data_IF_428492927938
#
_entry.id   IF_428492927938
#
_cell.length_a   1.000
_cell.length_b   1.000
_cell.length_c   1.000
_cell.angle_alpha   90.00
_cell.angle_beta   90.00
_cell.angle_gamma   90.00
#
_symmetry.space_group_name_H-M   'P 1'
#
loop_
_entity.id
_entity.type
_entity.pdbx_description
1 polymer ?
#
# COMPACT_ATOMS: atom_id res chain seq x y z
N UNK A 1 1.79 -38.04 15.02
CA UNK A 1 3.09 -37.07 14.75
C UNK A 1 2.64 -35.99 16.07
N UNK A 2 3.69 -36.21 16.83
CA UNK A 2 3.67 -35.62 18.34
C UNK A 2 4.31 -34.22 17.92
N UNK A 3 3.75 -33.12 18.43
CA UNK A 3 4.54 -31.81 18.32
C UNK A 3 5.16 -31.44 19.27
N UNK A 4 6.61 -31.36 19.18
CA UNK A 4 7.99 -30.76 20.14
C UNK A 4 7.82 -29.40 19.86
N UNK A 5 7.81 -28.97 21.06
CA UNK A 5 7.42 -27.30 21.04
C UNK A 5 8.80 -26.89 21.42
N UNK A 6 8.99 -25.29 21.23
CA UNK A 6 10.38 -25.18 21.35
C UNK A 6 11.14 -24.98 22.82
N UNK A 7 9.91 -25.54 23.54
CA UNK A 7 10.75 -25.63 24.85
C UNK A 7 11.20 -27.07 25.37
N UNK A 8 11.05 -28.28 24.47
CA UNK A 8 11.75 -29.27 24.38
C UNK A 8 13.39 -29.12 23.43
N UNK A 9 13.00 -27.80 22.40
CA UNK A 9 14.36 -27.81 21.62
C UNK A 9 15.47 -27.61 22.42
N UNK A 10 15.31 -26.27 23.38
CA UNK A 10 15.85 -25.73 24.64
C UNK A 10 16.46 -26.64 25.99
N UNK A 11 15.59 -27.43 25.76
CA UNK A 11 16.03 -28.75 27.12
C UNK A 11 16.85 -29.34 26.70
N UNK A 12 16.78 -30.37 25.56
CA UNK A 12 18.19 -30.90 24.94
C UNK A 12 19.42 -30.04 24.50
N UNK A 13 19.02 -28.78 24.26
CA UNK A 13 20.52 -28.21 23.81
C UNK A 13 21.36 -28.23 25.38
N UNK A 14 20.58 -27.46 26.76
CA UNK A 14 21.12 -27.86 28.07
C UNK A 14 21.93 -29.56 28.26
N UNK A 15 20.78 -30.06 28.10
CA UNK A 15 21.82 -31.71 28.23
C UNK A 15 22.77 -31.73 27.23
N UNK A 16 22.81 -31.22 26.17
CA UNK A 16 24.04 -31.86 25.39
C UNK A 16 25.33 -30.66 25.72
N UNK A 17 25.32 -29.82 25.83
CA UNK A 17 26.17 -29.15 27.22
C UNK A 17 26.70 -29.50 28.23
N UNK A 18 25.84 -30.17 29.25
CA UNK A 18 26.06 -30.84 30.48
C UNK A 18 26.75 -32.11 29.89
N UNK A 19 26.51 -32.93 28.74
CA UNK A 19 27.46 -33.86 28.64
C UNK A 19 28.60 -33.62 28.11
N UNK A 20 29.14 -32.78 27.47
CA UNK A 20 30.27 -32.04 26.67
C UNK A 20 31.36 -31.32 27.66
N UNK A 21 30.85 -30.83 29.01
CA UNK A 21 31.46 -30.88 30.16
C UNK A 21 32.17 -31.30 30.90
N UNK A 22 31.72 -33.05 30.88
CA UNK A 22 32.04 -33.82 31.60
C UNK A 22 32.99 -34.62 30.73
N UNK A 23 33.24 -34.28 29.74
CA UNK A 23 34.35 -35.02 28.20
C UNK A 23 35.76 -34.22 28.69
N UNK A 24 36.28 -33.63 29.91
CA UNK A 24 37.65 -33.14 29.65
C UNK A 24 38.79 -34.07 28.91
N UNK A 25 39.05 -34.24 27.81
CA UNK A 25 39.99 -34.89 27.00
C UNK A 25 39.79 -35.76 26.04
N UNK A 26 39.29 -34.76 24.85
CA UNK A 26 39.40 -35.31 23.53
C UNK A 26 40.05 -33.67 22.52
N UNK A 27 40.68 -33.84 21.66
CA UNK A 27 41.44 -32.99 20.73
C UNK A 27 40.60 -31.72 20.50
N UNK A 28 41.56 -30.41 21.14
CA UNK A 28 40.31 -29.11 21.16
C UNK A 28 40.19 -28.98 19.52
N UNK A 29 41.12 -29.60 18.95
CA UNK A 29 41.00 -29.11 17.24
C UNK A 29 39.82 -29.81 16.59
N UNK A 30 39.59 -31.23 16.99
CA UNK A 30 37.97 -31.83 16.57
C UNK A 30 36.59 -30.91 16.92
N UNK A 31 36.83 -30.70 18.06
CA UNK A 31 35.89 -30.05 18.63
C UNK A 31 35.73 -28.47 18.07
N UNK A 32 36.46 -28.10 17.86
CA UNK A 32 36.49 -26.87 16.63
C UNK A 32 35.51 -26.87 15.29
N UNK A 33 36.20 -27.96 14.82
CA UNK A 33 35.19 -28.11 13.32
C UNK A 33 34.30 -28.93 13.28
N UNK A 34 33.89 -29.58 14.30
CA UNK A 34 32.31 -29.86 14.50
C UNK A 34 31.22 -28.63 14.96
N UNK A 35 31.59 -27.95 15.53
CA UNK A 35 31.17 -26.90 16.18
C UNK A 35 31.41 -25.60 14.49
N UNK A 36 31.72 -25.45 14.09
CA UNK A 36 32.34 -25.01 12.47
C UNK A 36 31.36 -25.68 11.62
N UNK A 37 30.64 -26.85 11.66
CA UNK A 37 30.56 -27.73 10.44
C UNK A 37 28.84 -27.03 11.04
N UNK A 38 28.58 -27.07 12.94
CA UNK A 38 27.10 -27.30 12.84
C UNK A 38 26.77 -25.51 12.59
N UNK A 39 27.72 -24.59 12.36
CA UNK A 39 27.32 -23.55 12.72
C UNK A 39 26.73 -23.35 10.48
N UNK A 40 27.79 -23.80 9.76
CA UNK A 40 27.38 -23.83 8.53
C UNK A 40 26.50 -24.89 8.29
N UNK A 41 25.93 -25.72 8.86
CA UNK A 41 24.93 -26.24 9.01
C UNK A 41 23.36 -25.58 8.76
N UNK A 42 23.94 -24.88 10.43
CA UNK A 42 22.60 -23.73 10.52
C UNK A 42 22.28 -22.63 9.52
N UNK A 43 23.73 -22.19 9.50
CA UNK A 43 23.67 -20.92 8.26
C UNK A 43 22.95 -21.63 7.23
N UNK A 44 23.26 -23.15 6.38
CA UNK A 44 22.93 -23.44 5.22
C UNK A 44 21.40 -23.50 5.35
N UNK A 45 20.66 -24.58 6.82
CA UNK A 45 19.30 -24.72 6.91
C UNK A 45 18.16 -22.95 6.75
N UNK A 46 19.36 -22.38 7.13
CA UNK A 46 18.46 -21.05 7.44
C UNK A 46 18.29 -20.43 6.12
N UNK A 47 19.50 -20.27 5.65
CA UNK A 47 19.13 -19.52 3.93
C UNK A 47 18.13 -21.15 2.57
N UNK A 48 18.21 -21.81 2.52
CA UNK A 48 17.24 -23.06 2.09
C UNK A 48 15.78 -22.47 2.87
N UNK A 49 15.54 -22.37 3.94
CA UNK A 49 14.18 -22.09 4.64
C UNK A 49 14.33 -20.78 3.77
N UNK A 50 14.24 -19.29 3.85
CA UNK A 50 14.10 -18.23 3.01
C UNK A 50 14.21 -18.22 1.84
N UNK A 51 14.38 -19.16 1.24
CA UNK A 51 14.68 -19.22 -0.35
C UNK A 51 13.33 -20.27 -0.87
N UNK A 52 13.04 -21.12 -0.11
CA UNK A 52 11.79 -21.63 -0.52
C UNK A 52 10.50 -20.74 0.35
N UNK A 53 10.62 -19.95 0.88
CA UNK A 53 9.65 -19.33 1.11
C UNK A 53 9.55 -18.25 0.14
N UNK A 54 10.26 -17.71 -1.13
CA UNK A 54 10.15 -16.78 -1.77
C UNK A 54 10.12 -17.01 -3.28
N UNK A 55 10.42 -18.55 -3.34
CA UNK A 55 10.63 -18.77 -4.57
C UNK A 55 8.97 -18.83 -5.52
N UNK A 56 9.20 -18.73 -6.44
CA UNK A 56 8.16 -18.32 -7.63
C UNK A 56 8.16 -19.79 -8.46
N UNK A 57 6.59 -19.79 -8.09
CA UNK A 57 6.17 -21.52 -9.01
C UNK A 57 5.60 -21.06 -10.78
N UNK A 58 5.12 -22.41 -10.98
CA UNK A 58 3.99 -21.81 -12.46
C UNK A 58 2.48 -21.18 -12.27
N UNK A 59 2.40 -21.45 -10.62
CA UNK A 59 0.82 -21.32 -10.36
C UNK A 59 0.86 -19.72 -9.88
N UNK A 60 0.05 -18.55 -10.33
CA UNK A 60 0.11 -17.39 -9.70
C UNK A 60 0.66 -17.06 -8.51
N UNK A 61 1.32 -15.90 -8.50
CA UNK A 61 1.38 -15.31 -6.96
C UNK A 61 1.18 -13.97 -7.14
N UNK A 62 1.24 -12.71 -5.82
CA UNK A 62 0.90 -11.62 -6.14
C UNK A 62 0.05 -10.84 -6.71
N UNK A 63 -1.31 -11.82 -6.53
CA UNK A 63 -2.39 -10.82 -7.86
C UNK A 63 -3.00 -9.93 -6.86
N UNK A 64 -2.96 -9.04 -7.45
CA UNK A 64 -3.01 -7.57 -7.27
C UNK A 64 -3.92 -6.67 -7.99
N UNK A 65 -5.34 -6.02 -7.75
CA UNK A 65 -6.16 -4.90 -8.63
C UNK A 65 -5.90 -4.04 -8.08
N UNK A 66 -5.52 -2.63 -9.53
CA UNK A 66 -5.75 -1.57 -9.31
C UNK A 66 -6.76 -1.10 -9.62
N UNK A 67 -6.95 0.06 -9.19
CA UNK A 67 -7.73 0.85 -10.32
C UNK A 67 -7.78 1.90 -11.21
N UNK A 68 -8.11 1.67 -12.53
CA UNK A 68 -7.55 2.73 -13.30
C UNK A 68 -7.70 4.23 -13.79
N UNK A 69 -7.75 4.58 -14.47
CA UNK A 69 -8.00 6.40 -14.47
C UNK A 69 -10.02 6.35 -14.98
N UNK A 70 -10.60 5.19 -15.99
CA UNK A 70 -11.90 4.89 -15.97
C UNK A 70 -12.57 3.80 -14.94
N UNK A 71 -12.50 4.03 -14.01
CA UNK A 71 -12.78 2.96 -12.80
C UNK A 71 -14.24 1.95 -12.86
N UNK A 72 -14.77 3.19 -13.67
CA UNK A 72 -16.21 2.40 -13.71
C UNK A 72 -16.28 1.56 -15.03
N UNK A 73 -15.49 1.18 -15.85
CA UNK A 73 -15.74 0.82 -16.97
C UNK A 73 -14.38 0.00 -16.93
N UNK A 74 -13.12 -0.21 -16.29
CA UNK A 74 -12.01 -1.02 -16.43
C UNK A 74 -11.41 -1.13 -15.10
N UNK A 75 -10.57 -2.07 -14.57
CA UNK A 75 -9.85 -2.97 -13.85
C UNK A 75 -8.50 -3.21 -13.74
N UNK A 76 -7.22 -3.10 -13.84
CA UNK A 76 -6.28 -3.73 -13.68
C UNK A 76 -5.73 -4.75 -12.90
N UNK A 77 -5.27 -5.74 -13.19
CA UNK A 77 -4.93 -6.89 -12.58
C UNK A 77 -3.29 -7.57 -13.26
N UNK A 78 -2.71 -7.21 -11.90
CA UNK A 78 -1.06 -7.95 -12.45
C UNK A 78 -0.74 -8.73 -11.21
N UNK A 79 0.16 -9.92 -11.57
CA UNK A 79 0.14 -11.39 -10.86
C UNK A 79 1.64 -11.85 -11.25
N UNK A 80 2.34 -12.43 -10.94
CA UNK A 80 3.69 -13.26 -10.96
C UNK A 80 3.22 -14.57 -10.95
N UNK A 81 4.66 -15.19 -11.92
CA UNK A 81 4.62 -16.77 -12.57
C UNK A 81 6.04 -16.75 -12.11
N UNK A 82 6.51 -18.25 -12.29
CA UNK A 82 8.09 -18.27 -12.38
C UNK A 82 8.16 -18.12 -14.43
N UNK A 83 9.61 -18.50 -14.53
CA UNK A 83 9.87 -18.45 -15.95
C UNK A 83 9.31 -19.40 -16.49
N UNK A 84 8.72 -20.37 -16.54
CA UNK A 84 8.29 -21.63 -17.24
C UNK A 84 7.08 -21.33 -17.57
N UNK A 85 6.00 -20.01 -17.16
CA UNK A 85 5.14 -19.10 -17.69
C UNK A 85 5.53 -18.26 -19.08
N UNK A 86 5.44 -18.45 -19.92
CA UNK A 86 6.17 -17.48 -20.81
C UNK A 86 4.88 -16.50 -21.54
N UNK A 87 3.98 -17.14 -21.35
CA UNK A 87 2.40 -16.60 -21.84
C UNK A 87 1.43 -16.81 -20.42
N UNK A 88 1.04 -15.31 -20.27
CA UNK A 88 -0.06 -15.56 -19.15
C UNK A 88 -1.54 -14.56 -19.29
N UNK A 89 -2.74 -15.87 -19.12
CA UNK A 89 -4.08 -15.89 -19.72
C UNK A 89 -4.86 -14.94 -17.83
N UNK A 90 -5.93 -14.11 -18.52
CA UNK A 90 -6.87 -13.88 -17.44
C UNK A 90 -8.64 -14.33 -18.16
N UNK A 91 -9.42 -15.07 -17.07
CA UNK A 91 -10.65 -15.00 -17.23
C UNK A 91 -11.63 -14.53 -16.64
N UNK A 92 -12.58 -14.27 -17.43
CA UNK A 92 -13.77 -13.11 -16.78
C UNK A 92 -14.57 -13.40 -16.99
N UNK A 93 -15.86 -13.50 -16.10
CA UNK A 93 -17.54 -13.70 -16.43
C UNK A 93 -18.33 -13.16 -15.36
N UNK A 94 -19.26 -12.38 -15.53
CA UNK A 94 -20.15 -12.10 -14.34
C UNK A 94 -20.49 -13.00 -13.30
N UNK A 95 -20.72 -12.50 -12.23
CA UNK A 95 -21.10 -13.15 -10.99
C UNK A 95 -22.90 -13.76 -10.90
N UNK A 96 -22.55 -15.11 -11.18
CA UNK A 96 -23.96 -15.73 -11.03
C UNK A 96 -24.28 -16.59 -9.59
N UNK A 97 -25.12 -16.53 -9.04
CA UNK A 97 -25.64 -17.26 -8.33
C UNK A 97 -25.52 -18.56 -8.53
N UNK A 98 -25.25 -18.98 -9.92
CA UNK A 98 -24.95 -20.54 -10.25
C UNK A 98 -23.06 -21.33 -10.05
N UNK A 99 -22.99 -22.18 -10.51
CA UNK A 99 -21.74 -22.64 -10.66
C UNK A 99 -21.23 -21.58 -11.88
N UNK A 100 -19.52 -21.46 -12.06
CA UNK A 100 -18.99 -21.06 -13.48
C UNK A 100 -19.18 -21.76 -14.53
N UNK A 101 -19.84 -20.94 -15.60
CA UNK A 101 -20.16 -22.00 -16.78
C UNK A 101 -19.13 -21.12 -17.98
N UNK A 102 -18.31 -22.71 -18.38
CA UNK A 102 -17.36 -22.06 -19.28
C UNK A 102 -18.02 -21.30 -20.20
N UNK A 103 -19.22 -21.45 -21.27
CA UNK A 103 -19.41 -21.10 -21.87
C UNK A 103 -19.78 -18.87 -21.62
N UNK A 104 -19.96 -18.24 -20.54
CA UNK A 104 -20.16 -17.43 -20.13
C UNK A 104 -18.56 -16.73 -19.93
N UNK A 105 -17.56 -17.54 -19.67
CA UNK A 105 -16.22 -17.25 -19.76
C UNK A 105 -15.42 -16.83 -21.11
N UNK A 106 -14.94 -15.50 -20.57
CA UNK A 106 -14.36 -14.78 -21.66
C UNK A 106 -12.04 -14.77 -21.19
N UNK A 107 -12.24 -15.32 -22.01
CA UNK A 107 -10.56 -15.01 -22.12
C UNK A 107 -9.73 -14.49 -22.43
N UNK A 108 -8.64 -13.50 -21.83
CA UNK A 108 -7.80 -12.87 -22.52
C UNK A 108 -6.09 -13.13 -22.13
N UNK A 109 -5.30 -12.81 -23.09
CA UNK A 109 -4.19 -12.69 -23.29
C UNK A 109 -3.36 -11.59 -22.73
N UNK A 110 -2.69 -12.01 -21.29
CA UNK A 110 -2.34 -11.09 -20.67
C UNK A 110 -0.88 -10.42 -21.24
N UNK A 111 -0.49 -9.44 -21.22
CA UNK A 111 1.13 -8.58 -21.16
C UNK A 111 2.28 -9.24 -20.30
N UNK A 112 2.74 -10.34 -20.45
CA UNK A 112 4.17 -11.41 -19.37
C UNK A 112 5.10 -10.10 -19.95
N UNK A 113 6.04 -10.06 -19.17
CA UNK A 113 7.06 -9.30 -18.95
C UNK A 113 8.22 -10.03 -17.83
N UNK A 114 9.51 -10.74 -18.93
CA UNK A 114 9.95 -11.67 -17.62
C UNK A 114 11.18 -10.28 -16.90
N UNK A 115 11.44 -10.76 -15.57
CA UNK A 115 12.11 -9.91 -14.36
C UNK A 115 13.37 -10.36 -14.07
N UNK A 116 14.13 -10.11 -13.40
CA UNK A 116 15.19 -10.38 -12.72
C UNK A 116 15.55 -9.17 -11.84
N UNK A 117 15.43 -9.74 -10.38
CA UNK A 117 15.69 -8.93 -9.15
C UNK A 117 17.15 -9.39 -8.78
N UNK A 118 17.78 -8.95 -8.12
CA UNK A 118 18.81 -8.79 -7.20
C UNK A 118 19.32 -8.05 -6.43
N UNK A 119 19.28 -8.40 -4.73
CA UNK A 119 19.99 -7.72 -3.74
C UNK A 119 20.70 -8.34 -3.33
N UNK A 120 21.49 -7.66 -2.38
CA UNK A 120 22.78 -7.99 -1.86
C UNK A 120 22.81 -8.98 -0.65
N UNK A 121 23.31 -10.30 -0.71
CA UNK A 121 23.12 -11.11 0.22
C UNK A 121 22.03 -12.21 0.08
N UNK A 122 21.11 -12.04 -1.16
CA UNK A 122 19.77 -12.39 -1.08
C UNK A 122 20.06 -13.83 -2.48
N UNK A 123 19.05 -14.64 -2.52
CA UNK A 123 19.06 -15.56 -3.84
C UNK A 123 18.32 -14.41 -5.21
N UNK A 124 18.74 -14.26 -6.07
CA UNK A 124 18.35 -13.71 -7.25
C UNK A 124 17.18 -14.55 -7.26
N UNK A 125 16.13 -13.28 -8.01
CA UNK A 125 14.68 -13.82 -8.36
C UNK A 125 14.34 -13.69 -10.00
N UNK A 126 14.23 -14.53 -10.70
CA UNK A 126 13.35 -14.72 -11.96
C UNK A 126 12.38 -15.25 -12.17
N UNK A 127 11.46 -14.01 -12.39
CA UNK A 127 10.18 -14.58 -12.57
C UNK A 127 9.38 -13.49 -14.09
N UNK A 128 8.13 -14.38 -14.34
CA UNK A 128 7.53 -13.87 -15.70
C UNK A 128 6.62 -13.00 -14.69
N UNK A 129 6.12 -11.21 -15.20
CA UNK A 129 5.53 -10.45 -14.33
C UNK A 129 4.45 -10.34 -15.83
N UNK A 130 2.79 -11.13 -14.99
CA UNK A 130 1.91 -10.87 -15.89
C UNK A 130 0.90 -9.24 -15.29
N UNK A 131 0.09 -8.42 -16.63
CA UNK A 131 -0.86 -7.57 -16.51
C UNK A 131 -1.91 -8.05 -17.50
N UNK A 132 -3.11 -7.16 -16.99
CA UNK A 132 -4.26 -7.13 -18.07
C UNK A 132 -4.79 -5.66 -17.17
N UNK A 133 -5.55 -4.90 -18.88
CA UNK A 133 -6.77 -4.31 -17.84
C UNK A 133 -7.78 -4.71 -18.36
N UNK A 134 -8.94 -5.04 -17.59
CA UNK A 134 -10.04 -5.11 -18.25
C UNK A 134 -10.64 -3.91 -18.15
N UNK A 135 -11.21 -3.84 -19.82
CA UNK A 135 -12.30 -2.97 -20.38
C UNK A 135 -13.58 -2.82 -20.82
N UNK A 136 -14.49 -2.01 -20.68
CA UNK A 136 -15.95 -2.35 -21.21
C UNK A 136 -16.61 -3.01 -20.04
N UNK A 137 -16.55 -3.10 -19.00
CA UNK A 137 -16.88 -3.21 -17.82
C UNK A 137 -18.03 -2.62 -17.44
N UNK A 138 -19.08 -3.38 -17.22
CA UNK A 138 -20.58 -2.90 -16.48
C UNK A 138 -20.77 -2.41 -15.46
N UNK A 139 -20.88 -1.28 -15.07
CA UNK A 139 -20.92 -0.32 -13.84
C UNK A 139 -21.78 -0.80 -13.03
N UNK A 140 -21.99 -1.33 -11.86
CA UNK A 140 -22.27 -1.85 -10.57
C UNK A 140 -22.35 -3.35 -10.28
N UNK A 141 -21.42 -4.04 -11.27
CA UNK A 141 -21.47 -5.35 -11.66
C UNK A 141 -20.65 -6.28 -10.55
N UNK A 142 -20.96 -6.96 -10.33
CA UNK A 142 -19.90 -8.03 -9.89
C UNK A 142 -19.04 -9.39 -10.58
N UNK A 143 -18.33 -9.46 -10.70
CA UNK A 143 -17.24 -10.52 -11.97
C UNK A 143 -16.76 -11.09 -10.92
N UNK A 144 -16.28 -12.01 -11.42
CA UNK A 144 -15.45 -13.53 -10.90
C UNK A 144 -14.36 -13.44 -12.26
N UNK A 145 -13.14 -13.58 -11.85
CA UNK A 145 -11.86 -13.66 -12.81
C UNK A 145 -11.08 -14.76 -12.02
N UNK A 146 -10.06 -14.96 -13.17
CA UNK A 146 -8.83 -16.49 -12.51
C UNK A 146 -7.93 -15.67 -13.38
N UNK A 147 -6.18 -15.93 -13.12
CA UNK A 147 -4.92 -15.91 -13.29
C UNK A 147 -4.76 -16.67 -13.73
N UNK A 148 -3.58 -16.83 -14.70
CA UNK A 148 -2.31 -17.92 -14.44
C UNK A 148 -2.52 -18.54 -16.43
N UNK A 149 -2.77 -19.75 -16.48
CA UNK A 149 -2.62 -20.03 -17.91
C UNK A 149 -3.22 -22.04 -17.44
N UNK A 150 -3.66 -22.53 -18.50
CA UNK A 150 -3.74 -24.12 -18.56
C UNK A 150 -3.38 -24.97 -17.76
N UNK A 151 -3.62 -25.57 -16.69
CA UNK A 151 -2.61 -26.30 -15.83
C UNK A 151 -2.53 -25.55 -14.36
N UNK A 152 -2.43 -24.60 -14.49
CA UNK A 152 -1.78 -23.07 -13.86
C UNK A 152 -2.89 -21.97 -13.39
N UNK A 153 -4.02 -22.58 -12.77
CA UNK A 153 -4.68 -21.09 -12.88
C UNK A 153 -4.73 -20.98 -11.29
N UNK A 154 -4.81 -19.41 -11.06
CA UNK A 154 -5.36 -18.90 -9.66
C UNK A 154 -6.75 -19.83 -9.13
N UNK A 155 -7.62 -19.42 -8.03
CA UNK A 155 -8.65 -19.66 -7.68
C UNK A 155 -9.49 -19.17 -8.49
N UNK A 156 -11.09 -18.85 -8.57
CA UNK A 156 -11.48 -17.94 -8.85
C UNK A 156 -12.05 -16.81 -7.94
N UNK A 157 -11.24 -15.57 -8.36
CA UNK A 157 -11.35 -14.04 -7.75
C UNK A 157 -12.83 -13.36 -8.07
N UNK A 158 -12.98 -12.72 -6.86
CA UNK A 158 -14.35 -11.61 -7.24
C UNK A 158 -14.12 -10.47 -6.84
N UNK A 159 -14.43 -8.98 -7.69
CA UNK A 159 -14.31 -8.03 -7.82
C UNK A 159 -15.93 -7.35 -8.26
N UNK A 160 -16.15 -5.93 -7.68
CA UNK A 160 -17.03 -5.42 -8.17
C UNK A 160 -16.56 -3.96 -8.52
N UNK A 161 -16.91 -3.44 -10.19
CA UNK A 161 -17.34 -2.38 -10.60
C UNK A 161 -17.94 -1.08 -9.84
N UNK A 162 -17.54 0.10 -9.30
CA UNK A 162 -18.86 1.17 -8.92
C UNK A 162 -19.80 1.12 -9.84
N UNK A 163 -21.12 1.58 -8.80
CA UNK A 163 -22.46 1.68 -9.73
C UNK A 163 -22.19 3.25 -10.28
N UNK A 164 -23.26 3.45 -11.23
CA UNK A 164 -23.03 4.45 -12.04
C UNK A 164 -24.48 4.76 -11.01
N UNK A 165 -25.22 5.03 -10.06
CA UNK A 165 -26.31 5.18 -10.02
C UNK A 165 -26.42 5.51 -8.54
N UNK A 166 -25.62 5.64 -7.78
CA UNK A 166 -25.40 6.40 -6.27
C UNK A 166 -24.11 6.37 -5.83
N UNK A 167 -24.25 7.58 -5.01
CA UNK A 167 -22.79 8.00 -4.37
C UNK A 167 -22.31 8.02 -3.31
N UNK A 168 -23.01 6.82 -3.14
CA UNK A 168 -22.36 5.95 -1.53
C UNK A 168 -21.40 4.72 -1.65
N UNK A 169 -20.01 5.14 -0.47
CA UNK A 169 -19.16 4.20 -0.69
C UNK A 169 -18.17 4.82 0.09
N UNK A 170 -17.42 3.60 0.57
CA UNK A 170 -16.25 3.82 1.09
C UNK A 170 -15.00 3.50 0.46
N UNK A 171 -13.43 3.97 1.30
CA UNK A 171 -12.40 3.20 1.39
C UNK A 171 -11.45 3.42 2.41
N UNK A 172 -9.98 2.36 2.45
CA UNK A 172 -9.53 2.07 3.49
C UNK A 172 -8.33 3.52 3.00
N UNK A 173 -8.04 3.97 4.18
CA UNK A 173 -6.68 4.76 4.05
C UNK A 173 -5.32 3.91 4.95
N UNK A 174 -4.16 3.98 4.30
CA UNK A 174 -3.17 3.36 5.37
C UNK A 174 -1.76 4.41 4.83
N UNK A 175 -0.81 4.68 6.39
CA UNK A 175 0.47 5.38 6.11
C UNK A 175 1.37 4.58 6.45
N UNK A 176 2.46 4.19 5.68
CA UNK A 176 3.78 3.50 6.21
C UNK A 176 3.63 2.18 6.44
N UNK A 177 2.73 1.49 5.53
CA UNK A 177 2.86 -0.10 5.67
C UNK A 177 4.77 -0.87 6.34
N UNK A 178 5.58 -0.42 5.69
CA UNK A 178 6.75 -0.49 5.88
C UNK A 178 7.07 -1.75 7.33
N UNK A 179 8.49 -2.46 7.16
CA UNK A 179 8.43 -3.16 8.18
C UNK A 179 7.61 -4.13 9.32
N UNK A 180 8.14 -5.70 9.60
CA UNK A 180 7.66 -6.59 9.81
C UNK A 180 6.60 -6.52 8.98
N UNK A 181 6.34 -6.52 8.09
CA UNK A 181 5.39 -6.28 6.81
C UNK A 181 4.40 -8.07 7.41
N UNK A 182 4.90 -8.90 7.27
CA UNK A 182 4.67 -10.27 7.41
C UNK A 182 3.73 -10.96 8.93
N UNK A 183 4.41 -10.17 9.81
CA UNK A 183 4.09 -10.27 10.93
C UNK A 183 3.50 -9.29 12.03
N UNK A 184 3.49 -8.32 11.45
CA UNK A 184 2.93 -6.84 12.20
C UNK A 184 1.70 -6.01 11.45
N UNK A 185 2.21 -5.42 9.87
CA UNK A 185 0.99 -5.02 8.96
C UNK A 185 0.17 -5.86 8.34
N UNK A 186 0.76 -7.04 8.44
CA UNK A 186 -0.53 -8.12 8.23
C UNK A 186 -2.32 -8.18 8.80
N UNK A 187 -1.78 -7.92 10.58
CA UNK A 187 -2.63 -7.43 11.52
C UNK A 187 -3.66 -6.49 10.77
N UNK A 188 -2.86 -5.53 10.65
CA UNK A 188 -3.60 -4.14 10.28
C UNK A 188 -4.20 -3.90 9.10
N UNK A 189 -3.76 -4.41 7.73
CA UNK A 189 -4.75 -4.79 6.63
C UNK A 189 -6.01 -5.75 6.80
N UNK A 190 -5.57 -6.79 7.47
CA UNK A 190 -6.78 -7.85 7.80
C UNK A 190 -7.82 -7.51 8.67
N UNK A 191 -7.58 -6.47 9.69
CA UNK A 191 -8.89 -6.09 10.72
C UNK A 191 -9.33 -4.67 9.56
N UNK A 192 -8.73 -3.90 8.95
CA UNK A 192 -9.34 -2.96 8.35
C UNK A 192 -10.69 -3.86 7.54
N UNK A 193 -10.03 -4.75 6.70
CA UNK A 193 -10.62 -5.29 5.63
C UNK A 193 -12.11 -5.79 6.47
N UNK A 194 -11.76 -6.71 7.38
CA UNK A 194 -12.56 -7.12 8.60
C UNK A 194 -13.84 -6.19 8.60
N UNK A 195 -13.35 -4.58 9.22
CA UNK A 195 -14.17 -3.37 9.85
C UNK A 195 -15.01 -2.91 8.65
N UNK A 196 -14.26 -3.12 7.10
CA UNK A 196 -14.99 -2.40 5.94
C UNK A 196 -15.17 -3.49 4.73
N UNK A 197 -15.52 -4.44 4.61
CA UNK A 197 -15.18 -5.82 3.64
C UNK A 197 -15.80 -5.78 2.20
N UNK A 198 -17.15 -4.68 2.14
CA UNK A 198 -17.25 -3.69 0.94
C UNK A 198 -16.37 -2.56 0.51
N UNK A 199 -15.51 -2.01 1.28
CA UNK A 199 -14.46 -1.11 0.91
C UNK A 199 -13.94 -1.18 -0.64
N UNK A 200 -14.51 -0.08 -1.25
CA UNK A 200 -14.52 0.29 -2.90
C UNK A 200 -12.70 -0.13 -2.91
N UNK A 201 -11.98 0.59 -2.65
CA UNK A 201 -10.52 0.08 -2.68
C UNK A 201 -9.47 0.89 -1.50
N UNK A 202 -8.71 0.37 -1.37
CA UNK A 202 -7.88 0.54 -0.36
C UNK A 202 -6.72 1.86 -0.94
N UNK A 203 -6.05 3.11 -0.23
CA UNK A 203 -5.30 3.80 -0.18
C UNK A 203 -4.49 3.98 0.38
N UNK A 204 -3.00 3.88 0.06
CA UNK A 204 -1.65 4.10 0.30
C UNK A 204 -0.94 5.44 0.42
N UNK A 205 -0.21 5.43 1.38
CA UNK A 205 0.65 6.93 2.19
C UNK A 205 1.68 7.26 1.44
N UNK A 206 2.11 6.27 0.97
CA UNK A 206 4.12 5.64 0.51
C UNK A 206 4.65 4.74 1.95
N UNK A 207 5.69 4.56 1.55
CA UNK A 207 6.50 4.05 2.14
C UNK A 207 6.06 2.36 2.47
N UNK A 208 5.81 1.42 1.54
CA UNK A 208 5.04 0.35 1.39
C UNK A 208 5.89 -1.04 1.80
N UNK A 209 6.93 -0.54 0.82
CA UNK A 209 8.10 -1.60 2.38
C UNK A 209 9.29 -0.64 2.63
N UNK A 210 10.36 -1.52 3.14
CA UNK A 210 11.02 -0.42 3.76
C UNK A 210 12.88 -0.03 2.97
N UNK A 211 12.82 -1.25 2.49
CA UNK A 211 14.14 -1.20 1.68
C UNK A 211 13.52 -1.51 -0.02
N UNK A 212 13.95 -0.60 -1.05
CA UNK A 212 14.04 -0.62 -2.37
C UNK A 212 14.75 -1.71 -2.85
N UNK A 213 14.05 -2.44 -4.15
CA UNK A 213 14.82 -3.65 -4.86
C UNK A 213 14.79 -5.01 -3.93
N UNK A 214 14.57 -5.35 -2.54
CA UNK A 214 14.54 -5.93 -1.60
C UNK A 214 12.94 -7.16 -2.28
N UNK A 215 13.31 -7.85 -2.73
CA UNK A 215 12.07 -8.57 -3.09
C UNK A 215 11.35 -9.18 -1.99
N UNK A 216 11.83 -10.03 -0.65
CA UNK A 216 11.69 -10.87 0.43
C UNK A 216 10.49 -9.86 1.07
N UNK A 217 10.76 -8.28 1.16
CA UNK A 217 10.10 -7.55 1.74
C UNK A 217 8.09 -7.16 1.04
N UNK A 218 8.38 -7.47 -0.38
CA UNK A 218 7.54 -7.38 -1.21
C UNK A 218 6.76 -8.41 -1.63
N UNK A 219 7.48 -9.58 -0.97
CA UNK A 219 6.74 -11.00 -0.73
C UNK A 219 5.93 -10.74 0.64
N UNK A 220 6.62 -10.59 1.78
CA UNK A 220 5.79 -10.49 2.83
C UNK A 220 4.67 -9.24 2.95
N UNK A 221 5.08 -8.26 2.22
CA UNK A 221 3.54 -7.50 2.02
C UNK A 221 2.67 -8.02 1.00
N UNK A 222 2.83 -8.37 -0.13
CA UNK A 222 1.89 -9.61 -0.70
C UNK A 222 1.07 -10.79 0.10
N UNK A 223 1.92 -11.51 1.21
CA UNK A 223 1.47 -12.15 2.18
C UNK A 223 0.58 -11.67 3.11
N UNK A 224 0.93 -10.81 3.74
CA UNK A 224 0.00 -10.23 4.51
C UNK A 224 -1.58 -9.34 3.83
N UNK A 225 -1.12 -9.32 2.32
CA UNK A 225 -3.19 -8.88 1.98
C UNK A 225 -3.22 -10.12 1.49
N UNK A 226 -2.44 -10.73 0.78
CA UNK A 226 -2.99 -11.95 -0.18
C UNK A 226 -4.41 -11.57 -0.61
N UNK A 227 -5.57 -12.00 -0.25
CA UNK A 227 -6.81 -12.33 -0.95
C UNK A 227 -7.63 -10.71 -1.04
N UNK A 228 -6.81 -10.18 0.14
CA UNK A 228 -7.84 -8.70 -0.19
C UNK A 228 -6.89 -8.23 -0.96
N UNK A 229 -5.80 -7.83 -1.94
CA UNK A 229 -5.29 -7.43 -3.05
C UNK A 229 -5.83 -8.24 -4.46
N UNK A 230 -5.96 -9.32 -4.19
CA UNK A 230 -6.73 -9.71 -4.94
C UNK A 230 -8.11 -9.63 -5.40
N UNK A 231 -8.57 -9.07 -4.44
CA UNK A 231 -10.03 -9.13 -4.31
C UNK A 231 -10.69 -7.20 -4.45
N UNK A 232 -10.01 -6.61 -4.01
CA UNK A 232 -10.62 -5.24 -3.25
C UNK A 232 -9.12 -4.30 -4.13
N UNK A 233 -9.27 -3.24 -4.58
CA UNK A 233 -8.47 -2.78 -6.13
C UNK A 233 -7.72 -1.48 -4.95
N UNK A 234 -6.48 -1.62 -5.01
CA UNK A 234 -5.15 -0.99 -4.14
C UNK A 234 -4.58 0.22 -5.62
N UNK A 235 -4.61 1.41 -4.94
CA UNK A 235 -4.25 2.78 -5.14
C UNK A 235 -2.72 3.34 -4.17
N UNK A 236 -1.91 3.31 -4.90
CA UNK A 236 -0.24 3.31 -4.36
C UNK A 236 0.21 4.46 -4.49
N UNK A 237 0.76 5.25 -3.45
CA UNK A 237 1.43 6.65 -3.87
C UNK A 237 2.98 6.22 -3.17
N UNK A 238 3.67 6.55 -3.90
CA UNK A 238 5.08 5.83 -3.76
C UNK A 238 5.80 6.36 -2.18
N UNK A 239 6.54 5.97 -1.45
CA UNK A 239 7.17 6.53 -0.25
C UNK A 239 8.73 6.94 -0.38
N UNK A 240 9.37 7.29 0.23
CA UNK A 240 11.23 7.29 0.14
C UNK A 240 11.91 6.21 0.27
N UNK A 241 10.99 5.52 0.86
CA UNK A 241 11.55 4.19 0.91
C UNK A 241 11.21 2.59 -0.11
N UNK A 242 10.67 3.34 -0.88
CA UNK A 242 10.03 2.83 -2.20
C UNK A 242 11.34 3.18 -3.08
N UNK A 243 11.86 4.10 -2.99
CA UNK A 243 13.10 4.91 -3.93
C UNK A 243 14.74 4.27 -3.78
N UNK A 244 15.51 3.80 -4.32
CA UNK A 244 16.74 3.95 -4.08
C UNK A 244 17.42 4.92 -5.16
N UNK A 245 18.34 5.43 -4.60
CA UNK A 245 19.26 6.31 -5.59
C UNK A 245 18.42 7.26 -6.52
N UNK A 246 17.30 7.57 -5.91
CA UNK A 246 16.34 8.49 -7.00
C UNK A 246 15.44 7.86 -8.00
N UNK A 247 15.57 6.78 -7.92
CA UNK A 247 14.73 5.53 -9.05
C UNK A 247 14.30 4.95 -8.00
N UNK A 248 13.21 4.31 -8.79
CA UNK A 248 11.86 4.24 -8.12
C UNK A 248 11.94 2.23 -7.96
N UNK A 249 11.59 1.83 -6.94
CA UNK A 249 11.82 0.17 -7.15
C UNK A 249 11.68 -0.33 -8.13
N UNK A 250 12.59 -1.40 -8.60
CA UNK A 250 12.27 -1.96 -10.08
C UNK A 250 10.85 -3.21 -10.10
N UNK A 251 10.74 -3.28 -8.87
CA UNK A 251 9.28 -4.11 -8.99
C UNK A 251 7.90 -3.47 -8.97
N UNK A 252 8.17 -1.94 -8.65
CA UNK A 252 6.89 -1.30 -8.63
C UNK A 252 6.10 -1.10 -9.66
N UNK A 253 6.74 -0.84 -11.01
CA UNK A 253 6.25 -0.75 -12.88
C UNK A 253 5.69 -2.01 -12.74
N UNK A 254 5.94 -3.52 -12.39
CA UNK A 254 5.63 -4.44 -13.29
C UNK A 254 4.84 -5.34 -12.22
N UNK A 255 4.57 -4.96 -10.80
CA UNK A 255 3.87 -5.43 -9.98
C UNK A 255 2.15 -4.32 -9.65
N UNK A 256 2.32 -3.25 -10.56
CA UNK A 256 0.97 -2.30 -10.29
C UNK A 256 0.92 -1.99 -11.32
N UNK A 257 0.04 -1.81 -11.90
CA UNK A 257 -0.43 -1.06 -13.26
C UNK A 257 -1.74 -0.48 -12.96
N UNK A 258 -1.04 1.30 -12.21
CA UNK A 258 -1.69 2.14 -11.93
C UNK A 258 -1.81 3.32 -13.21
N UNK A 259 -2.96 4.47 -13.06
CA UNK A 259 -3.08 5.01 -13.85
C UNK A 259 -1.70 5.67 -14.50
N UNK A 260 -1.38 6.09 -15.74
CA UNK A 260 -0.41 6.71 -16.65
C UNK A 260 -0.66 8.14 -17.08
N UNK A 261 -1.82 9.08 -16.27
CA UNK A 261 -2.01 9.99 -16.29
C UNK A 261 -1.19 11.45 -16.06
N UNK A 262 -0.20 10.88 -15.11
CA UNK A 262 0.69 11.67 -14.65
C UNK A 262 1.66 12.10 -15.27
N UNK A 263 2.44 13.48 -15.61
CA UNK A 263 3.81 13.64 -16.20
C UNK A 263 4.66 12.51 -15.99
N UNK A 264 5.48 12.56 -17.35
CA UNK A 264 6.02 11.92 -17.70
C UNK A 264 7.28 11.06 -16.71
N UNK A 265 8.28 11.74 -16.51
CA UNK A 265 9.06 11.54 -15.25
C UNK A 265 8.42 10.84 -14.20
N UNK A 266 7.55 10.98 -13.48
CA UNK A 266 6.64 10.43 -12.70
C UNK A 266 5.21 9.39 -13.16
N UNK A 267 5.41 9.10 -14.22
CA UNK A 267 4.17 8.30 -15.14
C UNK A 267 4.22 6.43 -13.68
N UNK A 268 2.95 6.87 -13.30
CA UNK A 268 2.55 5.57 -12.59
C UNK A 268 2.89 5.48 -10.92
N UNK A 269 3.39 6.61 -10.83
CA UNK A 269 3.81 7.17 -9.36
C UNK A 269 2.90 8.29 -8.94
N UNK A 270 3.01 9.88 -9.64
CA UNK A 270 2.12 10.46 -10.07
C UNK A 270 0.95 10.35 -10.66
N UNK A 271 -0.39 10.21 -10.39
CA UNK A 271 -1.79 10.59 -11.14
C UNK A 271 -2.83 10.62 -10.33
N UNK A 272 -3.76 10.61 -11.09
CA UNK A 272 -5.52 10.68 -10.61
C UNK A 272 -6.49 9.78 -10.94
N UNK A 273 -7.27 9.68 -9.99
CA UNK A 273 -7.91 8.43 -10.05
C UNK A 273 -9.60 8.95 -10.22
N UNK A 274 -10.21 9.07 -10.84
CA UNK A 274 -12.15 9.51 -10.68
C UNK A 274 -12.51 8.28 -10.29
N UNK A 275 -13.12 7.87 -9.07
CA UNK A 275 -13.92 7.29 -8.52
C UNK A 275 -15.73 7.73 -8.03
N UNK A 276 -16.16 7.73 -8.80
CA UNK A 276 -17.48 8.18 -8.70
C UNK A 276 -17.95 9.41 -8.72
N UNK A 277 -18.18 10.47 -7.39
CA UNK A 277 -18.08 12.07 -6.89
C UNK A 277 -16.72 12.81 -6.01
N UNK A 278 -15.84 11.91 -6.66
CA UNK A 278 -14.52 11.76 -5.53
C UNK A 278 -13.00 11.90 -6.93
N UNK A 279 -12.24 12.76 -6.44
CA UNK A 279 -10.83 12.58 -7.27
C UNK A 279 -10.17 12.19 -6.08
N UNK A 280 -9.14 11.51 -6.61
CA UNK A 280 -8.13 11.23 -5.67
C UNK A 280 -6.59 11.41 -6.47
N UNK A 281 -6.33 12.06 -5.62
CA UNK A 281 -4.80 12.52 -6.66
C UNK A 281 -3.78 12.20 -6.26
N UNK A 282 -2.42 11.74 -6.05
CA UNK A 282 -1.27 11.01 -6.34
C UNK A 282 -0.46 11.58 -6.22
N UNK A 283 0.45 12.65 -5.49
CA UNK A 283 1.21 13.20 -5.81
C UNK A 283 2.65 12.82 -5.26
N UNK A 284 3.53 12.27 -6.18
CA UNK A 284 4.80 11.81 -5.63
C UNK A 284 5.97 12.86 -5.04
N UNK A 285 5.88 13.03 -4.06
CA UNK A 285 6.65 13.65 -3.54
C UNK A 285 8.10 13.20 -2.64
N UNK A 286 8.27 12.08 -2.84
CA UNK A 286 9.62 11.12 -2.78
C UNK A 286 10.50 11.04 -3.89
N UNK A 287 9.97 11.38 -4.92
CA UNK A 287 10.84 11.25 -6.79
C UNK A 287 12.35 12.06 -6.50
N UNK A 288 12.33 13.21 -5.29
CA UNK A 288 13.63 13.97 -5.38
C UNK A 288 13.25 14.53 -3.93
N UNK A 289 13.04 13.83 -3.60
CA UNK A 289 13.48 13.81 -1.98
C UNK A 289 14.41 13.83 -0.92
N UNK A 290 15.34 13.74 -1.66
CA UNK A 290 17.05 13.58 -1.18
C UNK A 290 17.72 14.97 -1.47
N UNK A 291 17.14 15.53 -2.81
CA UNK A 291 17.94 16.33 -3.29
C UNK A 291 18.18 17.97 -2.80
N UNK A 292 16.81 18.09 -1.82
CA UNK A 292 16.14 19.42 -1.25
C UNK A 292 16.65 20.58 -2.70
N UNK A 293 16.27 19.88 -3.92
CA UNK A 293 16.52 21.17 -5.22
C UNK A 293 15.26 21.34 -5.57
N UNK A 294 14.81 22.72 -5.27
CA UNK A 294 14.21 24.02 -5.29
C UNK A 294 13.21 24.33 -7.15
N UNK A 295 14.71 23.10 -7.73
CA UNK A 295 14.61 23.21 -9.52
C UNK A 295 14.42 21.83 -10.21
N UNK A 296 13.86 20.85 -9.05
CA UNK A 296 13.85 19.78 -9.57
C UNK A 296 12.55 19.65 -10.56
N UNK A 297 13.29 18.68 -11.50
CA UNK A 297 12.14 18.49 -12.86
C UNK A 297 11.13 17.96 -12.50
N UNK A 298 10.87 16.86 -11.68
CA UNK A 298 9.83 16.12 -11.25
C UNK A 298 9.06 16.88 -10.43
N UNK A 299 9.23 18.21 -9.60
CA UNK A 299 8.31 18.32 -8.94
C UNK A 299 7.53 20.16 -9.90
N UNK A 300 8.08 20.42 -10.52
CA UNK A 300 7.79 21.53 -11.00
C UNK A 300 7.00 20.71 -12.32
N UNK A 301 7.30 19.56 -12.86
CA UNK A 301 6.22 18.93 -14.15
C UNK A 301 4.82 18.80 -13.45
N UNK A 302 5.20 17.92 -12.25
CA UNK A 302 3.63 17.47 -10.77
C UNK A 302 3.45 18.84 -10.93
N UNK A 303 3.63 20.06 -10.67
CA UNK A 303 3.32 21.33 -10.53
C UNK A 303 2.14 21.83 -11.54
N UNK A 304 2.89 21.88 -12.39
CA UNK A 304 1.99 22.13 -13.87
C UNK A 304 0.70 21.26 -13.80
N UNK A 305 0.92 20.02 -13.64
CA UNK A 305 -0.08 19.09 -14.16
C UNK A 305 -1.09 19.41 -13.11
N UNK A 306 -0.90 19.43 -11.66
CA UNK A 306 -1.66 19.41 -10.61
C UNK A 306 -2.51 20.38 -10.83
N UNK A 307 -1.94 21.41 -11.63
CA UNK A 307 -3.20 22.89 -11.76
C UNK A 307 -3.73 22.31 -12.60
N UNK A 308 -3.30 21.55 -14.01
CA UNK A 308 -4.07 21.89 -15.13
C UNK A 308 -5.60 20.64 -14.76
N UNK A 309 -5.33 19.65 -13.69
CA UNK A 309 -6.09 18.43 -13.32
C UNK A 309 -6.90 19.05 -12.63
N UNK A 310 -7.17 19.93 -11.45
CA UNK A 310 -7.93 20.61 -10.74
C UNK A 310 -8.59 21.75 -11.75
N UNK A 311 -8.09 22.05 -12.48
CA UNK A 311 -8.61 23.27 -13.04
C UNK A 311 -9.92 22.68 -14.26
N UNK A 312 -9.46 21.46 -14.34
CA UNK A 312 -10.77 20.54 -15.05
C UNK A 312 -11.85 19.66 -14.35
N UNK A 313 -11.27 19.87 -12.96
CA UNK A 313 -12.27 19.03 -12.18
C UNK A 313 -13.63 18.75 -11.85
N UNK A 314 -13.85 18.01 -12.08
CA UNK A 314 -16.08 18.24 -12.13
C UNK A 314 -16.24 17.26 -10.75
N UNK A 315 -15.32 17.10 -10.24
CA UNK A 315 -16.07 16.31 -9.21
C UNK A 315 -16.17 16.53 -7.83
N UNK A 316 -17.14 16.35 -6.98
CA UNK A 316 -17.51 17.20 -5.98
C UNK A 316 -16.53 16.82 -4.89
N UNK A 317 -15.53 16.01 -4.42
CA UNK A 317 -14.98 15.77 -3.66
C UNK A 317 -13.30 15.82 -3.85
N UNK A 318 -12.55 16.19 -3.45
CA UNK A 318 -10.90 15.68 -3.83
C UNK A 318 -9.91 15.78 -2.88
N UNK A 319 -9.57 14.22 -2.77
CA UNK A 319 -8.67 14.08 -1.72
C UNK A 319 -7.59 13.72 -2.62
N UNK A 320 -6.29 14.70 -1.76
CA UNK A 320 -4.63 14.33 -2.24
C UNK A 320 -3.70 13.21 -1.64
N UNK A 321 -3.45 12.51 -1.85
CA UNK A 321 -2.25 11.78 -0.95
C UNK A 321 -1.19 11.84 -1.46
N UNK A 322 -0.13 12.02 -0.63
CA UNK A 322 1.12 12.25 -0.93
C UNK A 322 1.98 11.70 0.53
N UNK A 323 3.68 11.28 0.06
CA UNK A 323 4.02 10.16 1.13
C UNK A 323 4.79 11.74 1.84
N UNK A 324 5.43 12.82 1.94
CA UNK A 324 5.96 13.69 2.19
C UNK A 324 4.90 14.77 2.96
N UNK A 325 4.18 14.54 4.34
CA UNK A 325 3.55 15.53 4.84
C UNK A 325 3.73 17.16 4.73
N UNK A 326 2.72 17.72 4.24
CA UNK A 326 2.73 19.32 4.13
C UNK A 326 2.95 20.56 5.50
N UNK A 327 2.67 19.69 6.73
CA UNK A 327 2.43 19.85 8.08
C UNK A 327 3.08 18.35 8.64
N UNK A 328 4.29 18.15 9.08
CA UNK A 328 4.67 17.45 9.83
C UNK A 328 4.51 17.08 10.96
N UNK A 329 3.80 16.01 11.96
CA UNK A 329 3.56 16.16 13.62
C UNK A 329 4.98 15.87 14.02
N UNK A 330 6.14 15.63 13.61
CA UNK A 330 7.40 15.41 14.22
C UNK A 330 7.71 16.85 14.78
N UNK A 331 8.28 16.77 15.87
CA UNK A 331 8.97 17.92 16.24
C UNK A 331 9.98 18.88 15.69
N UNK A 332 10.82 17.56 15.28
CA UNK A 332 12.07 17.99 14.27
C UNK A 332 12.12 17.78 12.69
N UNK A 333 10.70 17.71 12.19
CA UNK A 333 10.68 17.85 11.05
C UNK A 333 9.93 18.77 10.30
N UNK A 334 9.74 19.27 8.94
CA UNK A 334 9.14 20.27 8.30
C UNK A 334 9.66 19.90 6.49
N UNK A 335 8.33 20.26 6.05
CA UNK A 335 9.07 20.19 4.27
C UNK A 335 8.25 21.30 3.88
N UNK A 336 9.06 22.47 3.98
CA UNK A 336 8.82 23.80 3.08
C UNK A 336 8.22 23.68 2.03
N UNK A 337 9.39 22.81 0.76
CA UNK A 337 9.27 22.51 -0.60
C UNK A 337 7.65 22.19 -0.85
N UNK A 338 7.69 20.84 -0.27
CA UNK A 338 6.00 20.29 -0.46
C UNK A 338 4.46 21.01 -0.45
N UNK A 339 4.98 22.30 0.66
CA UNK A 339 3.72 23.53 0.76
C UNK A 339 3.93 24.53 -0.31
N UNK A 340 5.44 25.11 -0.52
CA UNK A 340 5.62 25.97 -1.54
C UNK A 340 5.53 25.69 -2.87
N UNK A 341 5.41 24.49 -3.56
CA UNK A 341 5.06 24.30 -4.75
C UNK A 341 3.65 23.71 -5.04
N UNK A 342 2.89 22.76 -3.79
CA UNK A 342 1.53 22.31 -3.72
C UNK A 342 0.51 23.20 -3.40
N UNK A 343 0.57 23.70 -2.54
CA UNK A 343 -0.13 24.15 -1.46
C UNK A 343 -1.13 25.68 -1.92
N UNK A 344 -0.58 26.30 -2.53
CA UNK A 344 -1.23 27.72 -2.96
C UNK A 344 -2.42 26.43 -4.61
N UNK A 345 -1.81 25.80 -4.95
CA UNK A 345 -2.66 25.46 -6.04
C UNK A 345 -4.16 24.13 -5.47
N UNK A 346 -3.50 23.74 -4.41
CA UNK A 346 -4.71 23.50 -3.60
C UNK A 346 -5.87 24.18 -2.74
N UNK A 347 -5.28 24.81 -2.72
CA UNK A 347 -6.04 26.07 -2.17
C UNK A 347 -6.87 27.05 -2.83
N UNK A 348 -6.30 27.18 -4.09
CA UNK A 348 -7.01 27.52 -5.18
C UNK A 348 -7.99 27.03 -5.54
N UNK A 349 -8.24 25.82 -5.38
CA UNK A 349 -9.11 25.11 -6.25
C UNK A 349 -9.90 24.34 -5.27
N UNK A 350 -9.78 24.49 -3.52
CA UNK A 350 -10.72 24.00 -2.72
C UNK A 350 -10.56 22.70 -2.46
N UNK A 351 -9.00 22.00 -2.45
CA UNK A 351 -9.04 20.62 -1.79
C UNK A 351 -9.68 20.41 -0.78
N UNK A 352 -10.26 19.15 -0.22
CA UNK A 352 -10.80 19.03 1.01
C UNK A 352 -10.07 18.30 1.65
N UNK A 353 -8.97 17.33 1.44
CA UNK A 353 -8.17 16.85 2.27
C UNK A 353 -6.64 16.11 1.48
N UNK A 354 -5.76 16.15 2.51
CA UNK A 354 -4.53 15.68 1.86
C UNK A 354 -3.94 14.57 2.93
N UNK A 355 -4.12 13.70 2.72
CA UNK A 355 -3.46 12.29 3.07
C UNK A 355 -2.49 12.51 3.13
N UNK A 356 -1.13 11.70 4.66
CA UNK A 356 0.21 11.63 4.08
C UNK A 356 0.78 10.65 5.10
N UNK A 357 2.08 10.13 5.08
CA UNK A 357 2.84 9.26 5.57
C UNK A 357 3.87 9.80 6.59
N UNK A 358 5.36 9.04 6.30
CA UNK A 358 6.36 9.74 6.72
C UNK A 358 7.05 9.96 8.00
N UNK A 359 6.04 10.31 8.04
CA UNK A 359 6.52 10.49 10.31
C UNK A 359 6.22 9.59 11.10
N UNK A 360 5.41 8.60 10.89
CA UNK A 360 5.77 7.38 11.34
C UNK A 360 4.38 7.71 13.13
N UNK A 361 3.78 8.81 12.85
CA UNK A 361 2.71 9.19 14.29
C UNK A 361 2.01 9.81 13.63
N UNK A 362 0.57 9.89 14.13
CA UNK A 362 -0.39 10.59 13.53
C UNK A 362 -0.96 11.93 13.72
N UNK A 363 -0.97 12.59 13.20
CA UNK A 363 -1.46 14.26 13.56
C UNK A 363 -2.57 14.61 12.43
N UNK A 364 -3.59 15.54 13.09
CA UNK A 364 -5.05 15.92 12.43
C UNK A 364 -4.81 17.55 12.22
N UNK A 365 -5.05 18.10 11.11
CA UNK A 365 -5.26 20.08 11.35
C UNK A 365 -6.34 20.03 10.30
N UNK A 366 -6.74 21.71 10.53
CA UNK A 366 -7.24 22.49 9.58
C UNK A 366 -6.33 23.46 9.31
N UNK A 367 -6.02 23.56 8.02
CA UNK A 367 -4.80 24.89 8.07
C UNK A 367 -5.67 25.69 6.95
N UNK A 368 -5.44 27.02 7.27
CA UNK A 368 -5.61 27.95 6.11
C UNK A 368 -4.93 29.39 6.16
N UNK A 369 -3.75 29.28 5.46
CA UNK A 369 -2.59 30.17 5.54
C UNK A 369 -2.58 31.19 4.91
N UNK A 370 -3.71 31.24 3.06
CA UNK A 370 -3.28 32.14 2.22
C UNK A 370 -4.22 32.66 1.86
N UNK A 371 -5.67 32.35 2.10
CA UNK A 371 -7.24 33.02 1.98
C UNK A 371 -7.77 33.11 3.08
N UNK A 372 -8.94 33.63 2.66
CA UNK A 372 -10.12 33.68 3.65
C UNK A 372 -11.05 32.06 2.86
N UNK A 373 -10.27 31.24 1.92
CA UNK A 373 -11.10 29.96 1.30
C UNK A 373 -11.24 29.13 2.12
N UNK A 374 -11.89 27.74 1.35
CA UNK A 374 -11.89 27.14 2.56
C UNK A 374 -10.66 26.06 2.70
N UNK A 375 -10.96 25.83 3.97
CA UNK A 375 -9.91 25.06 4.95
C UNK A 375 -9.34 24.00 5.09
N UNK A 376 -8.23 23.03 4.45
CA UNK A 376 -7.90 21.54 3.95
C UNK A 376 -7.93 21.15 5.48
N UNK A 377 -8.32 19.92 5.13
CA UNK A 377 -8.01 19.10 6.32
C UNK A 377 -6.95 18.06 6.00
N UNK A 378 -5.92 18.97 6.52
CA UNK A 378 -4.19 17.58 6.75
C UNK A 378 -4.53 16.20 7.57
N UNK A 379 -4.24 15.36 7.33
CA UNK A 379 -3.82 13.96 8.06
C UNK A 379 -2.68 13.23 7.55
N UNK A 380 -1.73 13.48 9.41
CA UNK A 380 -0.67 12.20 8.76
C UNK A 380 -1.00 11.17 9.57
N UNK A 381 -0.86 9.56 8.73
CA UNK A 381 -0.97 8.60 9.81
C UNK A 381 0.19 7.38 9.36
N UNK A 382 0.01 6.75 10.53
CA UNK A 382 1.10 5.16 10.17
C UNK A 382 0.32 4.37 10.65
N UNK A 383 0.44 3.14 9.44
CA UNK A 383 -0.12 1.73 9.92
C UNK A 383 0.96 0.07 9.90
N UNK A 384 2.03 0.95 9.57
CA UNK A 384 3.06 -0.32 10.36
C UNK A 384 3.74 0.14 11.74
N UNK A 385 4.68 -1.18 11.72
CA UNK A 385 5.19 -0.64 13.64
C UNK A 385 6.40 -0.02 13.66
N UNK A 386 7.14 0.60 12.91
CA UNK A 386 7.81 1.61 13.06
C UNK A 386 7.52 2.86 13.30
N UNK A 387 7.01 3.39 14.88
CA UNK A 387 6.44 4.52 15.43
C UNK A 387 6.56 5.59 15.74
N UNK A 388 7.01 6.41 15.58
CA UNK A 388 7.21 8.03 16.61
C UNK A 388 6.24 8.97 17.05
N UNK A 389 7.46 9.46 18.17
CA UNK A 389 6.61 10.31 19.17
C UNK A 389 6.04 11.64 18.10
N UNK A 390 4.73 11.82 18.28
CA UNK A 390 4.28 13.15 17.78
C UNK A 390 4.68 14.52 19.03
N UNK A 391 5.03 15.69 18.12
CA UNK A 391 5.36 16.31 18.60
C UNK A 391 4.43 17.64 19.13
N UNK A 392 4.40 18.87 19.76
CA UNK A 392 3.28 19.85 19.85
C UNK A 392 3.16 21.18 19.13
N UNK A 393 3.18 20.99 17.62
CA UNK A 393 2.93 21.31 16.49
C UNK A 393 1.37 22.39 16.82
N UNK A 394 1.57 23.23 16.33
CA UNK A 394 0.70 24.16 16.68
C UNK A 394 -0.86 23.78 15.81
N UNK A 395 -0.53 23.29 14.15
CA UNK A 395 -1.36 22.93 13.15
C UNK A 395 -1.95 21.64 13.36
N UNK A 396 -1.89 20.95 13.99
CA UNK A 396 -3.13 19.81 14.95
C UNK A 396 -3.81 20.21 15.95
N UNK A 397 -5.03 19.98 15.89
CA UNK A 397 -5.88 19.50 16.51
C UNK A 397 -6.14 18.32 17.15
N UNK A 398 -5.88 17.37 16.46
CA UNK A 398 -5.37 16.06 17.07
C UNK A 398 -4.39 15.56 17.00
N UNK A 399 -3.52 14.70 18.19
CA UNK A 399 -2.30 13.80 17.56
C UNK A 399 -1.79 12.77 18.39
N UNK A 400 -1.49 11.88 17.86
CA UNK A 400 -1.37 10.63 18.31
C UNK A 400 0.22 9.87 18.08
N UNK A 401 0.47 9.45 19.55
CA UNK A 401 1.87 8.96 19.58
C UNK A 401 2.11 7.28 19.61
N UNK A 402 3.04 6.84 19.30
CA UNK A 402 3.27 4.79 19.18
C UNK A 402 1.95 4.11 18.89
N UNK A 403 0.93 4.88 17.91
CA UNK A 403 0.15 3.88 17.40
C UNK A 403 0.10 3.92 15.82
N UNK A 404 -0.14 2.20 16.10
CA UNK A 404 -0.47 1.69 14.23
C UNK A 404 -1.89 1.96 13.96
N UNK A 405 -2.52 2.59 13.34
CA UNK A 405 -4.01 3.03 12.56
C UNK A 405 -3.97 2.57 11.09
N UNK A 406 -5.34 2.49 10.84
CA UNK A 406 -5.91 2.45 9.33
C UNK A 406 -7.25 3.90 9.55
N UNK A 407 -7.28 4.01 8.46
CA UNK A 407 -8.65 5.63 8.34
C UNK A 407 -9.68 4.97 7.45
N UNK A 408 -10.59 4.89 7.70
CA UNK A 408 -12.31 4.31 6.54
C UNK A 408 -12.68 5.94 6.20
N UNK A 409 -12.67 5.91 5.08
CA UNK A 409 -13.53 7.06 4.57
C UNK A 409 -14.25 7.01 4.00
N UNK A 410 -15.42 7.20 4.61
CA UNK A 410 -17.21 7.40 3.60
C UNK A 410 -17.74 8.25 3.15
N UNK A 411 -18.03 8.00 1.61
CA UNK A 411 -19.02 9.30 0.78
C UNK A 411 -20.24 8.64 0.76
N UNK A 412 -21.09 9.90 1.14
CA UNK A 412 -22.88 9.58 0.80
C UNK A 412 -23.42 11.32 0.43
N UNK A 413 -23.13 11.66 -0.97
CA UNK A 413 -23.05 12.46 -1.30
C UNK A 413 -22.34 13.45 -1.04
N UNK A 414 -23.04 14.83 -0.72
CA UNK A 414 -22.59 15.85 -0.12
C UNK A 414 -21.76 15.65 1.69
N UNK A 415 -21.73 14.20 1.63
CA UNK A 415 -20.96 14.15 3.26
C UNK A 415 -19.86 13.28 3.15
N UNK A 416 -18.53 13.65 3.52
CA UNK A 416 -17.81 12.75 4.08
C UNK A 416 -17.40 12.26 5.30
N UNK A 417 -17.10 11.23 5.73
CA UNK A 417 -17.11 10.88 7.26
C UNK A 417 -15.97 10.01 7.17
N UNK A 418 -14.62 10.74 7.94
CA UNK A 418 -13.55 9.91 8.56
C UNK A 418 -14.15 9.39 9.77
N UNK A 419 -13.14 8.49 10.13
CA UNK A 419 -12.55 7.67 11.03
C UNK A 419 -11.40 6.48 11.22
N UNK A 420 -10.32 7.69 12.53
CA UNK A 420 -9.07 6.44 12.11
C UNK A 420 -9.47 5.59 13.56
N UNK A 421 -9.19 4.71 13.02
CA UNK A 421 -8.92 3.33 13.94
C UNK A 421 -7.55 2.81 14.50
N UNK A 422 -7.31 2.09 15.70
CA UNK A 422 -6.29 1.38 16.08
C UNK A 422 -6.09 0.52 15.22
N UNK A 423 -5.35 -0.26 15.17
CA UNK A 423 -4.64 -1.81 14.96
C UNK A 423 -5.48 -3.11 15.63
N UNK A 424 -6.22 -2.88 17.22
CA UNK A 424 -6.79 -3.69 17.57
C UNK A 424 -8.54 -3.36 17.83
N UNK A 425 -9.09 -2.11 16.39
CA UNK A 425 -10.33 -1.32 16.38
C UNK A 425 -10.87 -0.47 16.74
N UNK A 426 -10.15 -0.37 17.82
CA UNK A 426 -10.54 0.87 18.83
C UNK A 426 -10.99 2.63 17.99
N UNK A 427 -11.98 3.43 18.09
CA UNK A 427 -12.06 4.42 17.26
C UNK A 427 -11.38 5.44 18.02
N UNK A 428 -10.06 5.86 17.40
CA UNK A 428 -9.18 7.00 18.05
C UNK A 428 -9.53 8.49 17.38
N UNK A 429 -9.87 8.76 16.10
CA UNK A 429 -10.46 9.79 15.74
C UNK A 429 -11.74 9.46 14.92
N UNK A 430 -12.68 10.85 15.03
CA UNK A 430 -13.64 11.14 14.06
C UNK A 430 -13.86 12.25 13.70
N UNK A 431 -14.33 12.70 12.44
CA UNK A 431 -15.31 13.81 12.28
C UNK A 431 -16.06 13.70 10.85
N UNK A 432 -16.40 14.74 10.09
CA UNK A 432 -17.09 15.05 9.17
C UNK A 432 -17.03 15.90 8.36
N UNK A 433 -17.02 16.15 6.84
CA UNK A 433 -16.97 17.54 6.18
C UNK A 433 -18.34 17.01 5.56
N UNK A 434 -19.07 18.27 5.61
CA UNK A 434 -20.04 18.36 4.92
C UNK A 434 -20.31 20.13 3.72
N UNK A 435 -20.41 19.31 2.29
CA UNK A 435 -20.52 20.40 1.31
C UNK A 435 -21.40 21.47 1.48
N UNK A 436 -21.29 22.70 1.47
CA UNK A 436 -22.29 23.45 1.41
C UNK A 436 -22.70 23.59 0.33
N UNK A 437 -23.63 24.55 -0.29
CA UNK A 437 -24.20 25.12 -1.53
C UNK A 437 -22.93 26.03 -1.98
N UNK A 438 -22.16 26.94 -1.63
CA UNK A 438 -21.14 27.35 -1.86
C UNK A 438 -19.67 26.78 -2.10
N UNK A 439 -19.96 25.56 -1.75
CA UNK A 439 -18.73 24.81 -2.35
C UNK A 439 -17.88 24.85 -0.92
N UNK A 440 -17.84 25.70 -0.01
CA UNK A 440 -17.04 25.34 1.15
C UNK A 440 -17.59 24.32 1.93
N UNK A 441 -16.71 23.43 2.66
CA UNK A 441 -16.79 22.78 3.41
C UNK A 441 -17.34 22.93 4.91
N UNK A 442 -18.33 22.39 5.33
CA UNK A 442 -18.41 22.40 7.06
C UNK A 442 -17.91 21.55 7.58
N UNK A 443 -16.75 21.57 8.47
CA UNK A 443 -16.12 20.62 9.66
C UNK A 443 -16.83 20.28 10.59
N UNK A 444 -17.21 19.22 11.09
CA UNK A 444 -18.17 18.65 12.06
C UNK A 444 -16.50 17.93 13.14
N UNK A 445 -16.50 18.07 14.17
CA UNK A 445 -15.82 17.22 15.50
C UNK A 445 -16.84 16.25 15.86
N UNK A 446 -16.57 14.97 15.50
CA UNK A 446 -17.45 14.14 15.98
C UNK A 446 -16.82 13.10 17.78
N UNK A 447 -15.52 13.28 17.85
CA UNK A 447 -14.65 12.44 18.57
C UNK A 447 -14.16 13.84 19.45
N UNK A 448 -14.81 14.00 20.66
CA UNK A 448 -14.19 15.51 21.69
C UNK A 448 -12.76 14.88 22.51
N UNK A 449 -12.67 13.54 22.52
CA UNK A 449 -11.83 12.57 23.20
C UNK A 449 -10.56 12.39 22.63
N UNK A 450 -10.29 12.66 21.27
CA UNK A 450 -9.03 12.35 20.52
C UNK A 450 -8.35 13.46 20.76
N UNK A 451 -7.27 13.15 21.85
CA UNK A 451 -5.49 13.46 22.20
C UNK A 451 -5.55 14.44 23.45
N UNK A 452 -5.81 13.37 24.36
CA UNK A 452 -5.29 12.57 25.89
C UNK A 452 -4.40 12.00 26.25
#
# INVERSE_FOLDING_TARGET
>A
MQNLTFCDFNKNIDKMQIKLRDKKSMNSKNNFRLFFCLILISIGFSFQAISQENATTPYPDRIILNLTEEATTSLAVTWRTDRSISEGFCELQPLTPTRINPENTRSFKAKTTAVKYEYEGEPTIEANQHSYVFTGLVPGQKYLYRVGKEGFWSEWLEFRTPSASDDKFSFVYFGDPQSNLKSEWSRVIRKAYNSDPDCSFMLYGGDIINRAGRDLEWNEWFVAGSYIYATVPQVLTPGNHDYKDLQIDPHWKYQFTQPGNGPGEVKGTCFFVDYKNLKVISIDSAAESELEDENGSALKSQKIWLDSVLAANTKDWVIVTTHLPFYSPKESRDNPLVRKHFQPILEKYGVDMVLSGHDHSYGRGIVSDFSAKPSIVYVVSVSGPKLYEAGDKKWMQVKGSMLQLFQEISVDGNKLHFKAFTADGELFDEFMLKKKYNGKNKFIEKNKNAGV
#
